data_IF_394951530165
#
_entry.id   IF_394951530165
#
_cell.length_a   1.000
_cell.length_b   1.000
_cell.length_c   1.000
_cell.angle_alpha   90.00
_cell.angle_beta   90.00
_cell.angle_gamma   90.00
#
_symmetry.space_group_name_H-M   'P 1'
#
loop_
_entity.id
_entity.type
_entity.pdbx_description
1 polymer ?
#
# COMPACT_ATOMS: atom_id res chain seq x y z
N UNK A 1 2.95 1.18 44.60
CA UNK A 1 3.11 0.65 43.13
C UNK A 1 3.88 2.23 42.57
N UNK A 2 5.22 1.81 42.39
CA UNK A 2 5.92 2.76 41.78
C UNK A 2 5.93 2.62 40.37
N UNK A 3 5.11 3.29 39.06
CA UNK A 3 4.76 3.14 37.60
C UNK A 3 5.31 4.37 37.05
N UNK A 4 6.71 4.82 37.03
CA UNK A 4 7.30 5.52 36.30
C UNK A 4 7.94 4.87 35.42
N UNK A 5 8.00 5.69 34.11
CA UNK A 5 8.83 4.87 32.99
C UNK A 5 9.45 5.58 32.45
N UNK A 6 10.95 5.72 32.21
CA UNK A 6 12.20 5.71 31.82
C UNK A 6 12.93 5.32 30.28
N UNK A 7 13.08 5.94 29.68
CA UNK A 7 13.27 6.19 28.27
C UNK A 7 15.06 5.21 28.23
N UNK A 8 15.47 4.14 27.85
CA UNK A 8 16.80 3.90 27.70
C UNK A 8 17.26 3.68 26.43
N UNK A 9 18.81 3.62 26.57
CA UNK A 9 19.62 3.74 24.57
C UNK A 9 19.51 2.13 24.58
N UNK A 10 19.11 2.27 23.26
CA UNK A 10 18.98 0.85 22.57
C UNK A 10 20.25 0.10 22.65
N UNK A 11 20.93 0.56 22.48
CA UNK A 11 22.51 -0.14 22.84
C UNK A 11 22.41 -0.78 24.34
N UNK A 12 21.27 -0.95 24.89
CA UNK A 12 20.89 -1.69 26.76
C UNK A 12 19.91 -2.90 26.39
N UNK A 13 19.54 -2.78 25.14
CA UNK A 13 18.37 -3.81 24.88
C UNK A 13 19.14 -4.89 24.81
N UNK A 14 18.39 -6.11 25.82
CA UNK A 14 19.07 -7.58 26.50
C UNK A 14 19.42 -7.32 27.09
N UNK A 15 19.91 -6.27 27.96
CA UNK A 15 21.19 -6.27 28.83
C UNK A 15 20.16 -6.09 30.51
N UNK A 16 21.00 -7.13 31.29
CA UNK A 16 20.54 -6.60 32.89
C UNK A 16 21.13 -5.29 33.16
N UNK A 17 20.38 -4.40 33.63
CA UNK A 17 21.37 -2.73 34.27
C UNK A 17 20.77 -2.84 35.80
N UNK A 18 21.82 -1.94 36.42
CA UNK A 18 21.66 -1.88 37.37
C UNK A 18 20.64 -0.65 37.89
N UNK A 19 19.39 -0.50 38.67
CA UNK A 19 18.87 1.14 39.42
C UNK A 19 19.09 1.53 40.35
N UNK A 20 19.79 2.74 40.72
CA UNK A 20 20.28 3.03 41.41
C UNK A 20 19.57 4.55 42.02
N UNK A 21 18.72 3.99 42.36
CA UNK A 21 17.27 5.17 43.37
C UNK A 21 18.01 6.35 44.23
N UNK A 22 17.53 7.87 43.94
CA UNK A 22 17.87 8.73 45.06
C UNK A 22 16.65 9.40 45.22
N UNK A 23 16.68 10.29 46.22
CA UNK A 23 15.28 10.84 46.94
C UNK A 23 14.89 11.86 44.94
N UNK A 24 16.03 12.20 44.27
CA UNK A 24 15.92 13.15 43.72
C UNK A 24 16.10 12.71 41.82
N UNK A 25 16.82 11.60 42.14
CA UNK A 25 17.45 11.45 40.82
C UNK A 25 16.91 9.75 40.45
N UNK A 26 17.34 9.17 39.66
CA UNK A 26 17.37 7.56 38.67
C UNK A 26 18.30 7.22 38.25
N UNK A 27 19.96 6.82 38.54
CA UNK A 27 21.12 6.39 37.80
C UNK A 27 20.74 4.79 37.47
N UNK A 28 21.39 4.60 36.21
CA UNK A 28 21.27 3.33 35.70
C UNK A 28 22.71 3.28 35.22
N UNK A 29 22.83 2.10 36.05
CA UNK A 29 24.51 1.08 35.10
C UNK A 29 24.49 0.26 34.51
N UNK A 30 25.32 0.17 33.92
CA UNK A 30 25.49 -1.25 33.00
C UNK A 30 26.86 -1.94 33.85
N UNK A 31 26.82 -2.64 34.59
CA UNK A 31 28.27 -3.02 35.71
C UNK A 31 28.18 -1.87 36.41
N UNK A 32 30.18 -1.27 35.99
CA UNK A 32 29.98 -0.12 36.50
C UNK A 32 30.03 0.95 35.73
N UNK A 33 29.36 0.90 35.00
CA UNK A 33 29.35 2.47 33.66
C UNK A 33 28.11 2.98 34.42
N UNK A 34 28.23 4.05 35.05
CA UNK A 34 26.84 4.92 34.48
C UNK A 34 26.78 5.28 33.22
N UNK A 35 25.34 4.64 32.50
CA UNK A 35 25.25 5.03 31.08
C UNK A 35 24.09 6.01 31.22
N UNK A 36 22.96 6.16 32.16
CA UNK A 36 22.19 7.50 32.08
C UNK A 36 21.99 7.98 33.67
N UNK A 37 21.56 9.20 33.46
CA UNK A 37 21.17 9.75 34.98
C UNK A 37 19.75 10.24 34.29
N UNK A 38 18.67 10.17 35.28
CA UNK A 38 17.35 10.55 35.33
C UNK A 38 16.67 11.39 36.31
N UNK A 39 16.33 12.30 35.99
CA UNK A 39 15.37 13.03 37.33
C UNK A 39 14.64 12.50 37.46
N UNK A 40 14.01 12.36 38.92
CA UNK A 40 13.07 11.38 39.88
C UNK A 40 12.23 12.07 40.02
N UNK A 41 10.93 11.78 38.90
CA UNK A 41 9.21 12.21 38.97
C UNK A 41 8.96 12.02 40.11
N UNK A 42 7.70 12.60 40.41
CA UNK A 42 6.76 12.13 42.09
C UNK A 42 6.48 11.26 41.63
N UNK A 43 6.38 10.38 42.86
CA UNK A 43 5.39 8.78 43.35
C UNK A 43 3.98 9.02 42.65
N UNK A 44 3.46 8.62 41.43
CA UNK A 44 2.38 8.49 40.89
C UNK A 44 1.84 9.46 39.70
N UNK A 45 2.61 10.25 39.54
CA UNK A 45 2.75 10.54 37.96
C UNK A 45 2.52 9.93 36.48
N UNK A 46 2.68 8.93 36.61
CA UNK A 46 3.09 7.31 35.29
C UNK A 46 3.19 8.41 34.56
N UNK A 47 4.32 9.00 34.52
CA UNK A 47 4.74 9.95 33.01
C UNK A 47 5.85 9.54 32.70
N UNK A 48 5.84 9.56 31.06
CA UNK A 48 6.90 9.27 30.75
C UNK A 48 7.48 10.76 30.57
N UNK A 49 8.78 10.31 30.68
CA UNK A 49 10.25 10.51 30.31
C UNK A 49 11.27 10.35 29.32
N UNK A 50 11.28 11.10 27.89
CA UNK A 50 12.33 10.17 26.99
C UNK A 50 13.34 11.73 26.60
N UNK A 51 14.28 11.43 27.03
CA UNK A 51 15.36 12.17 27.09
C UNK A 51 16.00 12.23 25.08
N UNK A 52 16.39 13.83 25.34
CA UNK A 52 16.51 13.93 23.57
C UNK A 52 17.56 12.85 23.18
N UNK A 53 18.66 12.72 23.65
CA UNK A 53 19.60 11.38 23.38
C UNK A 53 18.80 9.96 23.39
N UNK A 54 17.50 9.74 23.51
CA UNK A 54 16.74 8.54 23.54
C UNK A 54 15.29 9.00 21.99
N UNK A 55 15.41 10.29 21.79
CA UNK A 55 14.57 10.50 20.73
C UNK A 55 15.51 9.56 19.42
N UNK A 56 15.05 8.33 19.48
CA UNK A 56 14.91 8.05 17.84
C UNK A 56 14.80 9.35 16.78
N UNK A 57 15.32 9.60 16.35
CA UNK A 57 15.14 10.02 14.33
C UNK A 57 14.37 8.86 13.92
N UNK A 58 12.42 9.15 14.12
CA UNK A 58 11.50 8.37 13.81
C UNK A 58 12.05 8.42 12.19
N UNK A 59 11.87 6.62 12.47
CA UNK A 59 12.45 6.14 10.85
C UNK A 59 10.99 6.77 9.95
N UNK A 60 10.60 7.77 9.61
CA UNK A 60 9.95 8.39 8.78
C UNK A 60 10.54 7.62 7.69
N UNK A 61 9.51 6.71 7.07
CA UNK A 61 10.28 6.04 6.10
C UNK A 61 10.54 6.64 4.79
N UNK A 62 12.03 6.90 4.81
CA UNK A 62 12.89 7.17 3.39
C UNK A 62 11.73 7.17 2.53
N UNK A 63 11.70 7.46 1.69
CA UNK A 63 10.29 8.32 0.71
C UNK A 63 11.18 6.93 -0.42
N UNK A 64 10.36 6.31 0.12
CA UNK A 64 10.88 4.72 -1.31
C UNK A 64 11.19 5.43 -2.54
N UNK A 65 12.28 5.49 -3.19
CA UNK A 65 12.34 5.85 -4.64
C UNK A 65 11.66 5.49 -5.77
N UNK A 66 11.70 5.86 -6.92
CA UNK A 66 11.04 4.86 -8.06
C UNK A 66 11.24 3.75 -7.73
N UNK A 67 10.50 2.46 -7.96
CA UNK A 67 10.76 1.39 -8.58
C UNK A 67 11.63 1.04 -9.33
N UNK A 68 12.41 0.09 -9.86
CA UNK A 68 13.14 -0.47 -11.11
C UNK A 68 11.44 -0.49 -12.31
N UNK A 69 10.65 -1.43 -11.22
CA UNK A 69 9.58 -0.95 -12.22
C UNK A 69 8.63 -0.23 -12.25
N UNK A 70 8.92 0.79 -12.01
CA UNK A 70 8.33 2.12 -12.37
C UNK A 70 8.80 2.99 -13.00
N UNK A 71 10.34 2.95 -13.45
CA UNK A 71 11.35 3.12 -14.25
C UNK A 71 11.04 2.72 -15.85
N UNK A 72 11.11 1.37 -15.76
CA UNK A 72 10.48 0.21 -16.90
C UNK A 72 9.71 0.93 -17.68
N UNK A 73 8.40 1.21 -17.00
CA UNK A 73 6.86 1.23 -17.29
C UNK A 73 6.70 2.56 -17.97
N UNK A 74 7.45 3.83 -17.35
CA UNK A 74 7.64 5.11 -17.86
C UNK A 74 8.30 4.92 -19.30
N UNK A 75 9.68 4.01 -19.14
CA UNK A 75 10.14 4.03 -20.81
C UNK A 75 9.47 3.32 -21.64
N UNK A 76 8.76 2.34 -21.55
CA UNK A 76 8.19 1.76 -22.68
C UNK A 76 7.12 2.75 -22.90
N UNK A 77 6.28 3.29 -22.39
CA UNK A 77 5.16 4.07 -22.98
C UNK A 77 4.71 5.19 -21.88
N UNK A 78 4.26 6.38 -22.66
CA UNK A 78 3.96 7.81 -21.53
C UNK A 78 2.78 7.61 -21.05
N UNK A 79 1.72 6.96 -21.55
CA UNK A 79 0.59 6.25 -21.35
C UNK A 79 0.32 5.37 -20.01
N UNK A 80 1.46 4.56 -19.65
CA UNK A 80 1.79 3.47 -18.72
C UNK A 80 2.64 4.60 -17.79
N UNK A 81 3.10 5.10 -18.15
CA UNK A 81 4.27 6.25 -17.04
C UNK A 81 2.78 6.98 -16.43
N UNK A 82 2.02 7.76 -17.12
CA UNK A 82 0.31 8.40 -16.28
C UNK A 82 -0.28 7.20 -15.29
N UNK A 83 -0.36 6.36 -15.92
CA UNK A 83 -0.89 5.52 -15.47
C UNK A 83 -0.30 4.99 -14.07
N UNK A 84 0.95 4.94 -13.73
CA UNK A 84 1.53 4.78 -12.52
C UNK A 84 1.75 5.76 -11.58
N UNK A 85 1.78 7.24 -12.06
CA UNK A 85 1.82 8.07 -11.59
C UNK A 85 0.31 8.06 -10.93
N UNK A 86 -0.60 8.22 -11.38
CA UNK A 86 -2.11 8.25 -11.16
C UNK A 86 -2.43 7.35 -9.72
N UNK A 87 -1.63 5.78 -9.60
CA UNK A 87 -1.73 4.45 -8.93
C UNK A 87 -0.83 5.06 -7.39
N UNK A 88 0.01 6.01 -7.76
CA UNK A 88 0.97 6.05 -6.73
C UNK A 88 0.36 7.53 -6.38
N UNK A 89 -0.37 8.36 -6.31
CA UNK A 89 -1.12 9.17 -5.95
C UNK A 89 -2.48 8.18 -5.04
N UNK A 90 -2.89 7.79 -5.38
CA UNK A 90 -3.85 7.00 -4.96
C UNK A 90 -4.23 5.94 -3.79
N UNK A 91 -2.74 5.32 -4.12
CA UNK A 91 -2.44 4.00 -3.24
C UNK A 91 -1.46 4.06 -2.48
N UNK A 92 -0.40 5.19 -2.05
CA UNK A 92 0.75 5.16 -1.57
C UNK A 92 1.01 4.05 -1.29
N UNK A 93 1.72 3.59 -0.31
CA UNK A 93 2.77 2.27 0.17
C UNK A 93 2.30 1.18 -1.02
N UNK A 94 0.37 1.18 -0.84
CA UNK A 94 0.32 -0.55 -1.53
C UNK A 94 0.49 0.14 -3.42
N UNK A 95 0.92 1.14 -3.76
CA UNK A 95 1.36 1.72 -5.78
C UNK A 95 1.74 0.57 -6.31
N UNK A 96 3.31 -0.06 -4.69
CA UNK A 96 4.12 -0.67 -5.47
C UNK A 96 3.71 -2.19 -5.94
N UNK A 97 2.70 -2.88 -5.40
CA UNK A 97 1.84 -4.02 -5.58
C UNK A 97 1.19 -3.54 -7.05
N UNK A 98 0.50 -2.83 -7.11
CA UNK A 98 -0.59 -2.84 -8.28
C UNK A 98 0.32 -2.46 -9.42
N UNK A 99 2.11 -1.17 -9.62
CA UNK A 99 2.74 -1.47 -10.11
C UNK A 99 3.70 -2.38 -11.23
N UNK A 100 3.58 -3.26 -9.64
CA UNK A 100 4.46 -5.05 -9.96
C UNK A 100 3.32 -5.68 -10.97
N UNK A 101 1.99 -5.81 -10.67
CA UNK A 101 0.67 -6.10 -11.80
C UNK A 101 1.08 -5.30 -12.64
N UNK A 102 0.95 -4.34 -13.01
CA UNK A 102 0.96 -3.72 -14.49
C UNK A 102 1.99 -3.88 -15.22
N UNK A 103 3.40 -4.34 -14.61
CA UNK A 103 4.18 -5.02 -15.03
C UNK A 103 3.89 -5.87 -15.91
N UNK A 104 3.57 -6.98 -15.18
CA UNK A 104 3.38 -9.04 -14.97
C UNK A 104 2.09 -8.06 -16.68
N UNK A 105 0.92 -7.86 -16.36
CA UNK A 105 0.29 -7.92 -17.78
C UNK A 105 1.07 -7.22 -18.33
N UNK A 106 2.42 -6.22 -18.92
CA UNK A 106 2.97 -5.78 -19.61
C UNK A 106 3.78 -6.97 -20.56
N UNK A 107 4.30 -8.30 -19.27
CA UNK A 107 4.74 -9.33 -19.85
C UNK A 107 4.15 -10.11 -20.69
N UNK A 108 2.69 -10.02 -19.80
CA UNK A 108 1.51 -11.33 -20.37
C UNK A 108 0.73 -11.05 -21.62
N UNK A 109 0.84 -9.66 -22.30
CA UNK A 109 -0.41 -9.28 -23.58
C UNK A 109 0.75 -8.83 -24.16
N UNK A 110 0.01 -8.63 -25.40
CA UNK A 110 0.57 -7.40 -26.91
C UNK A 110 1.07 -6.70 -26.40
N UNK A 111 1.70 -5.61 -26.39
CA UNK A 111 2.19 -4.33 -25.69
C UNK A 111 0.87 -3.28 -26.54
N UNK A 112 0.50 -3.48 -27.41
CA UNK A 112 -0.33 -2.42 -28.74
C UNK A 112 -1.75 -2.01 -27.36
N UNK A 113 -2.04 -3.29 -27.61
CA UNK A 113 -3.45 -3.58 -26.79
C UNK A 113 -4.12 -3.28 -24.87
N UNK A 114 -2.43 -3.53 -24.28
CA UNK A 114 -2.33 -2.89 -23.28
C UNK A 114 -2.25 -1.36 -23.11
N UNK A 115 -1.81 -0.72 -24.17
CA UNK A 115 -1.36 0.83 -24.19
C UNK A 115 -2.68 0.87 -24.51
N UNK A 116 -3.45 0.66 -25.56
CA UNK A 116 -4.81 0.97 -25.86
C UNK A 116 -6.04 0.90 -24.93
N UNK A 117 -5.92 -0.23 -24.47
CA UNK A 117 -6.72 -0.28 -23.01
C UNK A 117 -6.45 0.36 -21.80
N UNK A 118 -5.27 0.97 -21.55
CA UNK A 118 -4.93 2.00 -20.51
C UNK A 118 -5.10 3.45 -20.84
N UNK A 119 -5.08 3.76 -22.28
CA UNK A 119 -6.05 5.20 -22.60
C UNK A 119 -6.84 4.94 -22.74
N UNK A 120 -8.15 4.02 -22.71
CA UNK A 120 -9.35 4.25 -22.38
C UNK A 120 -9.83 4.25 -21.79
N UNK A 121 -9.08 3.74 -19.83
CA UNK A 121 -8.68 3.88 -18.76
C UNK A 121 -8.83 4.48 -18.02
N UNK A 122 -7.74 5.91 -18.67
CA UNK A 122 -7.17 7.05 -18.32
C UNK A 122 -8.27 7.94 -18.82
N UNK A 123 -9.03 7.64 -19.85
CA UNK A 123 -10.16 8.54 -20.37
C UNK A 123 -11.19 8.71 -19.26
N UNK A 124 -11.65 7.56 -18.74
CA UNK A 124 -12.67 7.48 -17.68
C UNK A 124 -12.35 7.37 -16.24
N UNK A 125 -10.75 8.08 -15.90
CA UNK A 125 -10.67 7.95 -15.03
C UNK A 125 -10.33 6.91 -13.84
N UNK A 126 -10.36 5.50 -14.68
CA UNK A 126 -10.32 3.87 -14.29
C UNK A 126 -9.10 3.85 -13.71
N UNK A 127 -8.81 3.85 -12.65
CA UNK A 127 -7.42 2.90 -12.02
C UNK A 127 -7.34 1.21 -11.69
N UNK A 128 -8.13 0.90 -11.80
CA UNK A 128 -8.95 -0.78 -11.04
C UNK A 128 -7.96 -1.59 -12.40
N UNK A 129 -7.06 -1.78 -11.79
CA UNK A 129 -6.07 -2.84 -12.36
C UNK A 129 -7.09 -4.10 -12.92
N UNK A 130 -8.10 -4.73 -12.32
CA UNK A 130 -8.39 -6.10 -12.55
C UNK A 130 -9.35 -5.21 -13.87
N UNK A 131 -10.51 -4.43 -13.68
CA UNK A 131 -11.26 -3.80 -14.68
C UNK A 131 -10.15 -3.91 -16.16
N UNK A 132 -8.97 -3.15 -16.21
CA UNK A 132 -8.48 -3.06 -17.26
C UNK A 132 -7.77 -4.26 -17.71
N UNK A 133 -7.62 -5.19 -16.81
CA UNK A 133 -7.13 -6.74 -17.56
C UNK A 133 -8.64 -7.09 -18.08
N UNK A 134 -9.53 -7.28 -17.51
CA UNK A 134 -10.89 -7.19 -18.51
C UNK A 134 -10.81 -6.52 -20.19
N UNK A 135 -10.47 -4.89 -19.80
CA UNK A 135 -11.06 -4.65 -21.40
C UNK A 135 -9.14 -4.86 -22.22
N UNK A 136 -8.15 -5.32 -21.80
CA UNK A 136 -7.33 -5.97 -22.49
C UNK A 136 -7.42 -7.18 -23.03
N UNK A 137 -7.76 -7.91 -22.13
CA UNK A 137 -8.41 -9.19 -22.83
C UNK A 137 -9.81 -8.80 -23.64
N UNK A 138 -10.67 -8.23 -23.40
CA UNK A 138 -11.69 -7.49 -24.39
C UNK A 138 -11.26 -7.64 -25.99
N UNK A 139 -10.22 -6.88 -26.20
CA UNK A 139 -9.71 -6.29 -27.02
C UNK A 139 -8.81 -7.21 -27.87
N UNK A 140 -8.01 -8.31 -27.67
CA UNK A 140 -7.25 -9.19 -28.08
C UNK A 140 -8.37 -10.13 -28.29
N UNK A 141 -9.51 -10.76 -27.93
CA UNK A 141 -10.94 -11.38 -28.16
C UNK A 141 -11.05 -11.36 -29.40
N UNK A 142 -11.30 -9.74 -29.44
CA UNK A 142 -11.61 -8.94 -31.13
C UNK A 142 -10.94 -9.16 -31.96
N UNK A 143 -9.94 -8.94 -31.70
CA UNK A 143 -8.91 -9.03 -32.50
C UNK A 143 -8.61 -9.98 -33.13
N UNK A 144 -7.91 -11.50 -32.60
CA UNK A 144 -7.64 -12.77 -32.58
C UNK A 144 -8.78 -13.40 -33.20
N UNK A 145 -10.04 -12.99 -32.48
CA UNK A 145 -11.44 -14.09 -32.65
C UNK A 145 -12.62 -13.82 -33.43
N UNK A 146 -12.38 -12.35 -33.61
CA UNK A 146 -13.77 -11.64 -34.13
C UNK A 146 -15.13 -12.31 -33.73
N UNK A 147 -15.22 -12.01 -32.01
CA UNK A 147 -15.66 -12.36 -31.58
C UNK A 147 -16.74 -11.04 -30.88
N UNK A 148 -18.13 -11.43 -31.43
CA UNK A 148 -19.23 -10.19 -30.91
C UNK A 148 -19.18 -9.82 -29.45
N UNK A 149 -18.94 -9.06 -29.18
CA UNK A 149 -18.65 -8.62 -27.60
C UNK A 149 -20.22 -9.21 -27.09
N UNK A 150 -19.00 -9.63 -25.81
CA UNK A 150 -20.18 -10.38 -24.93
C UNK A 150 -21.37 -9.91 -24.02
N UNK A 151 -21.32 -8.61 -24.53
CA UNK A 151 -22.24 -7.48 -23.86
C UNK A 151 -23.42 -7.46 -24.48
N UNK A 152 -23.73 -7.85 -25.89
CA UNK A 152 -24.71 -8.00 -26.28
C UNK A 152 -25.69 -9.30 -26.61
N UNK A 153 -25.61 -10.17 -25.78
CA UNK A 153 -26.16 -11.61 -25.64
C UNK A 153 -27.39 -11.52 -24.03
N UNK A 154 -26.97 -10.67 -23.35
CA UNK A 154 -27.53 -10.47 -22.12
C UNK A 154 -28.98 -10.09 -22.07
N UNK A 155 -29.36 -9.28 -22.93
CA UNK A 155 -30.90 -8.24 -23.18
C UNK A 155 -31.95 -8.83 -24.17
N UNK A 156 -31.53 -10.23 -24.60
CA UNK A 156 -32.35 -10.73 -25.74
C UNK A 156 -33.55 -11.97 -25.09
N UNK A 157 -33.16 -11.97 -23.75
CA UNK A 157 -33.72 -13.22 -22.92
C UNK A 157 -34.63 -13.24 -22.32
N UNK A 158 -35.72 -11.91 -21.72
CA UNK A 158 -35.89 -11.97 -20.73
C UNK A 158 -37.49 -10.52 -21.11
N UNK A 159 -38.17 -10.61 -22.78
CA UNK A 159 -39.14 -10.19 -23.11
C UNK A 159 -39.92 -11.20 -24.42
N UNK A 160 -39.96 -12.03 -23.99
CA UNK A 160 -40.56 -13.56 -25.03
C UNK A 160 -41.11 -14.32 -23.95
N UNK A 161 -41.95 -14.38 -22.80
CA UNK A 161 -42.97 -15.31 -22.45
C UNK A 161 -44.17 -14.45 -21.42
N UNK A 162 -44.42 -13.30 -21.94
CA UNK A 162 -45.59 -12.94 -21.78
C UNK A 162 -46.57 -12.57 -23.26
N UNK A 163 -47.31 -13.41 -23.50
CA UNK A 163 -48.44 -13.59 -24.16
C UNK A 163 -49.47 -14.61 -23.66
N UNK A 164 -50.48 -14.17 -22.88
CA UNK A 164 -51.62 -14.83 -22.84
C UNK A 164 -51.89 -15.56 -23.85
N UNK A 165 -52.57 -16.72 -23.61
CA UNK A 165 -54.54 -16.73 -23.62
C UNK A 165 -55.18 -18.56 -23.32
N UNK A 166 -56.42 -18.62 -23.32
CA UNK A 166 -56.93 -18.32 -21.86
C UNK A 166 -57.85 -19.67 -21.96
N UNK A 167 -59.13 -19.47 -20.50
CA UNK A 167 -59.50 -19.70 -20.27
C UNK A 167 -60.33 -21.52 -20.93
N UNK A 168 -60.68 -22.59 -20.55
CA UNK A 168 -61.87 -22.94 -19.60
C UNK A 168 -61.53 -24.30 -18.82
N UNK A 169 -62.51 -24.64 -18.09
CA UNK A 169 -63.21 -25.55 -17.19
C UNK A 169 -62.17 -26.08 -16.05
#
# INVERSE_FOLDING_TARGET
>A
MHRNRYSMPTALIGRTVELRESMTRVRVFDGHRLVVTHEREPPGAKARRTLPEHEHDGRHSLRVGPSEDEKLLREVSPVLGKLVDRLRKRHGGQALRKVRRLRRMYLEYPTDELIAAVDDALSFDLYDLDRIDRMVLQRIQGDFFRLAPLNSQAKAETDDTAKEEPNDE
#
